data_IF_719836503934
#
_entry.id   IF_719836503934
#
_cell.length_a   1.000
_cell.length_b   1.000
_cell.length_c   1.000
_cell.angle_alpha   90.00
_cell.angle_beta   90.00
_cell.angle_gamma   90.00
#
_symmetry.space_group_name_H-M   'P 1'
#
loop_
_entity.id
_entity.type
_entity.pdbx_description
1 polymer ?
#
# COMPACT_ATOMS: atom_id res chain seq x y z
N UNK A 1 1.42 6.00 -9.57
CA UNK A 1 0.21 6.64 -10.51
C UNK A 1 -0.79 5.44 -10.46
N UNK A 2 -1.64 5.15 -10.40
CA UNK A 2 -2.68 4.01 -10.85
C UNK A 2 -3.17 4.70 -12.14
N UNK A 3 -3.07 3.97 -13.26
CA UNK A 3 -3.26 4.32 -14.87
C UNK A 3 -3.23 3.26 -15.48
N UNK A 4 -4.07 2.83 -16.24
CA UNK A 4 -3.99 2.00 -17.28
C UNK A 4 -2.84 1.96 -18.05
N UNK A 5 -1.48 1.50 -17.32
CA UNK A 5 -0.24 1.27 -18.41
C UNK A 5 0.66 -0.30 -17.86
N UNK A 6 -0.20 -1.09 -17.66
CA UNK A 6 -0.03 -2.87 -17.48
C UNK A 6 0.32 -3.62 -18.42
N UNK A 7 1.18 -4.55 -18.97
CA UNK A 7 1.33 -4.68 -19.64
C UNK A 7 -0.57 -5.39 -20.44
N UNK A 8 -0.37 -5.21 -21.20
CA UNK A 8 -2.38 -5.58 -21.73
C UNK A 8 -1.38 -6.52 -22.62
N UNK A 9 -2.51 -7.45 -22.78
CA UNK A 9 -2.54 -8.49 -23.88
C UNK A 9 -3.16 -7.24 -25.22
N UNK A 10 -2.48 -6.74 -25.77
CA UNK A 10 -3.28 -5.77 -26.71
C UNK A 10 -4.24 -5.87 -27.97
N UNK A 11 -5.11 -7.10 -28.05
CA UNK A 11 -6.14 -7.51 -28.34
C UNK A 11 -7.38 -8.28 -27.70
N UNK A 12 -7.32 -8.13 -26.13
CA UNK A 12 -8.47 -8.34 -25.60
C UNK A 12 -9.35 -7.42 -25.05
N UNK A 13 -10.44 -7.35 -26.17
CA UNK A 13 -11.77 -6.64 -25.52
C UNK A 13 -12.12 -7.42 -25.02
N UNK A 14 -12.69 -6.96 -23.79
CA UNK A 14 -13.17 -7.54 -22.18
C UNK A 14 -11.63 -8.12 -21.61
N UNK A 15 -12.08 -6.78 -20.43
CA UNK A 15 -11.11 -7.29 -19.26
C UNK A 15 -11.46 -6.85 -18.08
N UNK A 16 -10.39 -7.22 -17.10
CA UNK A 16 -10.88 -6.35 -15.11
C UNK A 16 -9.69 -6.62 -14.74
N UNK A 17 -9.24 -5.40 -14.26
CA UNK A 17 -8.04 -5.09 -13.69
C UNK A 17 -8.52 -5.02 -11.89
N UNK A 18 -7.51 -5.38 -11.10
CA UNK A 18 -7.54 -5.28 -9.83
C UNK A 18 -6.64 -4.45 -9.62
N UNK A 19 -6.59 -3.62 -8.56
CA UNK A 19 -5.40 -3.07 -7.50
C UNK A 19 -5.28 -3.12 -6.69
N UNK A 20 -4.49 -3.50 -5.58
CA UNK A 20 -4.79 -3.74 -4.42
C UNK A 20 -3.04 -3.45 -3.82
N UNK A 21 -3.39 -3.16 -2.76
CA UNK A 21 -2.06 -2.03 -2.06
C UNK A 21 -2.37 -1.42 -0.90
N UNK A 22 -1.49 -0.37 -0.42
CA UNK A 22 -1.31 0.49 0.71
C UNK A 22 -1.28 1.90 0.24
N UNK A 23 -1.90 2.87 0.56
CA UNK A 23 -1.38 4.63 0.15
C UNK A 23 -1.19 5.03 1.50
N UNK A 24 -0.24 5.42 1.38
CA UNK A 24 0.86 6.37 2.51
C UNK A 24 0.51 7.63 2.69
N UNK A 25 -0.85 7.79 3.50
CA UNK A 25 -1.34 9.32 3.72
C UNK A 25 -0.50 10.31 4.54
N UNK A 26 0.27 11.50 3.82
CA UNK A 26 1.44 12.38 4.76
C UNK A 26 0.75 12.70 5.65
N UNK A 27 -0.45 13.12 5.92
CA UNK A 27 -1.33 13.93 6.95
C UNK A 27 -2.44 13.58 7.57
N UNK A 28 -3.27 13.64 8.28
CA UNK A 28 -4.92 13.63 8.68
C UNK A 28 -5.23 14.45 8.49
N UNK A 29 -6.26 14.56 7.87
CA UNK A 29 -7.28 15.10 7.29
C UNK A 29 -8.12 14.48 6.60
N UNK A 30 -8.99 15.76 5.75
CA UNK A 30 -9.71 15.03 4.83
C UNK A 30 -9.02 14.86 3.57
N UNK A 31 -9.66 13.93 2.86
CA UNK A 31 -8.70 13.89 1.26
C UNK A 31 -10.06 13.53 0.12
N UNK A 32 -9.99 14.17 -0.80
CA UNK A 32 -10.56 13.41 -2.05
C UNK A 32 -10.14 12.73 -3.03
N UNK A 33 -10.79 11.84 -3.52
CA UNK A 33 -10.13 10.91 -4.31
C UNK A 33 -11.70 11.10 -5.63
N UNK A 34 -10.59 10.54 -6.80
CA UNK A 34 -11.49 10.88 -7.93
C UNK A 34 -10.86 9.45 -9.19
N UNK A 35 -11.63 8.86 -9.38
CA UNK A 35 -11.70 8.47 -10.72
C UNK A 35 -11.87 8.37 -11.89
N UNK A 36 -11.67 8.44 -13.07
CA UNK A 36 -12.25 8.52 -14.39
C UNK A 36 -12.16 7.08 -15.10
N UNK A 37 -13.07 6.30 -15.64
CA UNK A 37 -12.81 5.26 -16.55
C UNK A 37 -13.65 5.12 -17.34
N UNK A 38 -13.75 4.12 -18.48
CA UNK A 38 -14.42 3.43 -19.24
C UNK A 38 -14.42 2.08 -19.45
N UNK A 39 -14.89 1.20 -19.24
CA UNK A 39 -15.90 1.22 -18.44
C UNK A 39 -16.17 1.40 -16.98
N UNK A 40 -16.60 0.37 -15.76
CA UNK A 40 -16.72 0.84 -14.95
C UNK A 40 -15.43 0.71 -13.78
N UNK A 41 -15.18 1.15 -12.75
CA UNK A 41 -14.14 1.46 -11.86
C UNK A 41 -15.12 1.70 -10.15
N UNK A 42 -14.42 0.78 -9.77
CA UNK A 42 -14.85 1.28 -8.06
C UNK A 42 -13.53 1.19 -7.24
N UNK A 43 -13.45 2.52 -6.10
CA UNK A 43 -12.36 2.42 -4.88
C UNK A 43 -13.06 2.09 -3.80
N UNK A 44 -12.01 1.60 -2.62
CA UNK A 44 -12.35 1.01 -1.55
C UNK A 44 -10.95 1.41 -0.87
N UNK A 45 -11.18 1.49 0.72
CA UNK A 45 -10.05 2.46 1.31
C UNK A 45 -10.43 1.66 3.38
N UNK A 46 -9.74 0.93 3.21
CA UNK A 46 -9.36 0.23 4.71
C UNK A 46 -10.87 -0.91 4.15
N UNK A 47 -11.29 -2.03 3.28
CA UNK A 47 -11.87 -2.64 3.15
C UNK A 47 -13.94 -1.99 3.09
N UNK A 48 -14.03 -0.23 2.58
CA UNK A 48 -15.24 0.27 2.68
C UNK A 48 -15.24 0.74 1.63
N UNK A 49 -15.66 0.65 0.89
CA UNK A 49 -16.28 1.44 -1.02
C UNK A 49 -16.50 2.73 -0.33
N UNK A 50 -15.78 3.61 -1.05
CA UNK A 50 -15.89 5.07 -1.19
C UNK A 50 -16.30 5.56 -2.47
N UNK A 51 -16.12 4.80 -3.74
CA UNK A 51 -16.68 5.39 -4.75
C UNK A 51 -16.70 4.34 -5.31
N UNK A 52 -18.42 4.07 -6.45
CA UNK A 52 -18.98 3.67 -7.02
C UNK A 52 -19.16 4.15 -8.31
N UNK A 53 -18.47 3.60 -8.94
CA UNK A 53 -18.38 4.01 -10.60
C UNK A 53 -18.17 2.77 -11.92
N UNK A 54 -19.20 1.76 -11.10
CA UNK A 54 -19.34 0.78 -11.92
C UNK A 54 -20.88 0.86 -13.17
N UNK A 55 -20.98 -0.12 -14.09
CA UNK A 55 -21.48 0.10 -14.87
C UNK A 55 -20.91 0.20 -16.27
N UNK A 56 -21.87 0.27 -17.50
CA UNK A 56 -21.58 0.16 -18.60
C UNK A 56 -21.10 1.82 -18.98
N UNK A 57 -20.35 2.58 -19.78
CA UNK A 57 -20.26 3.90 -19.86
C UNK A 57 -18.83 4.15 -20.54
N UNK A 58 -19.21 5.02 -21.25
CA UNK A 58 -17.46 5.76 -21.93
C UNK A 58 -17.17 6.48 -20.51
N UNK A 59 -16.17 7.25 -20.84
CA UNK A 59 -15.25 7.97 -19.74
C UNK A 59 -15.95 8.79 -18.77
N UNK A 60 -16.48 8.31 -17.58
CA UNK A 60 -17.22 9.23 -16.56
C UNK A 60 -16.09 8.94 -15.26
N UNK A 61 -16.29 10.33 -15.04
CA UNK A 61 -15.52 10.83 -13.86
C UNK A 61 -16.51 10.65 -12.31
N UNK A 62 -15.88 10.00 -11.49
CA UNK A 62 -16.57 10.12 -9.81
C UNK A 62 -15.40 10.40 -8.77
N UNK A 63 -16.07 11.33 -7.65
CA UNK A 63 -15.18 11.39 -6.72
C UNK A 63 -15.99 11.23 -5.77
N UNK A 64 -15.38 10.92 -4.32
CA UNK A 64 -16.03 11.24 -2.72
C UNK A 64 -14.51 11.59 -1.94
N UNK A 65 -15.28 12.08 -0.58
CA UNK A 65 -13.92 12.43 0.26
C UNK A 65 -14.16 11.72 1.31
N UNK A 66 -12.75 11.33 2.03
CA UNK A 66 -12.98 10.74 3.42
C UNK A 66 -11.82 11.01 4.23
N UNK A 67 -12.14 11.24 5.75
CA UNK A 67 -11.35 11.18 6.77
C UNK A 67 -10.10 10.38 6.86
N UNK A 68 -9.09 10.77 6.89
CA UNK A 68 -7.92 9.72 6.93
C UNK A 68 -7.07 9.96 8.31
N UNK A 69 -6.52 9.21 8.70
CA UNK A 69 -4.97 9.92 9.72
C UNK A 69 -3.82 9.46 8.79
N UNK A 70 -2.97 10.31 9.44
CA UNK A 70 -1.72 9.93 8.78
C UNK A 70 -0.87 8.58 8.59
N UNK A 71 -0.36 8.00 7.94
CA UNK A 71 0.31 6.19 8.00
C UNK A 71 -0.63 5.72 6.70
N UNK A 72 -0.30 4.48 6.72
CA UNK A 72 -0.98 3.54 5.65
C UNK A 72 -2.80 3.12 5.81
N UNK A 73 -3.07 3.52 4.74
CA UNK A 73 -4.46 3.00 4.15
C UNK A 73 -4.33 1.92 3.82
N UNK A 74 -5.16 0.75 3.92
CA UNK A 74 -5.51 -0.43 2.50
C UNK A 74 -6.47 0.47 1.67
N UNK A 75 -6.05 -0.10 0.18
CA UNK A 75 -6.08 0.67 -0.99
C UNK A 75 -6.53 -0.16 -2.22
N UNK A 76 -7.98 -0.45 -2.49
CA UNK A 76 -8.26 -1.37 -3.43
C UNK A 76 -8.73 -0.37 -4.59
N UNK A 77 -8.47 -0.69 -6.08
CA UNK A 77 -9.10 0.19 -6.87
C UNK A 77 -9.78 -1.18 -7.86
N UNK A 78 -11.15 -1.29 -8.99
CA UNK A 78 -11.21 -2.18 -9.34
C UNK A 78 -11.43 -1.54 -10.80
N UNK A 79 -11.13 -1.95 -11.83
CA UNK A 79 -11.42 -1.83 -12.97
C UNK A 79 -12.41 -2.95 -13.94
N UNK A 80 -13.03 -3.03 -14.90
CA UNK A 80 -13.37 -3.55 -16.63
C UNK A 80 -13.72 -2.31 -17.56
N UNK A 81 -12.92 -3.23 -18.30
CA UNK A 81 -13.73 -2.61 -19.69
C UNK A 81 -14.38 -3.66 -20.08
N UNK A 82 -15.08 -3.85 -21.19
CA UNK A 82 -15.83 -4.69 -22.13
C UNK A 82 -15.99 -4.43 -23.47
N UNK A 83 -15.48 -3.48 -23.81
CA UNK A 83 -14.79 -3.05 -25.54
C UNK A 83 -15.10 -1.85 -25.93
N UNK A 84 -14.82 -1.52 -26.77
CA UNK A 84 -14.95 -0.13 -27.35
C UNK A 84 -13.54 1.19 -27.04
N UNK A 85 -13.30 2.27 -26.49
CA UNK A 85 -12.87 2.96 -25.67
C UNK A 85 -12.11 2.56 -24.06
N UNK A 86 -11.38 2.80 -23.80
CA UNK A 86 -10.62 2.21 -22.49
C UNK A 86 -10.02 3.45 -22.00
N UNK A 87 -9.98 3.19 -20.59
CA UNK A 87 -9.13 4.36 -19.60
C UNK A 87 -9.63 4.01 -18.33
N UNK A 88 -8.58 3.99 -17.10
CA UNK A 88 -8.86 4.50 -16.27
C UNK A 88 -7.44 5.40 -15.29
N UNK A 89 -7.93 6.56 -14.60
CA UNK A 89 -6.79 7.31 -13.69
C UNK A 89 -7.56 7.76 -12.30
N UNK A 90 -6.61 7.51 -11.64
CA UNK A 90 -7.31 8.10 -10.22
C UNK A 90 -5.91 8.61 -9.56
N UNK A 91 -7.09 10.02 -9.32
CA UNK A 91 -6.21 11.21 -8.26
C UNK A 91 -6.86 11.73 -7.15
N UNK A 92 -6.13 12.39 -6.54
CA UNK A 92 -6.40 12.23 -5.13
C UNK A 92 -6.01 13.97 -4.96
N UNK A 93 -6.91 14.71 -4.10
CA UNK A 93 -6.67 15.90 -3.16
C UNK A 93 -6.43 15.63 -1.52
N UNK A 94 -5.33 16.37 -0.55
CA UNK A 94 -5.49 16.33 0.54
C UNK A 94 -5.10 17.76 0.99
N UNK A 95 -4.66 17.28 2.48
CA UNK A 95 -4.45 18.64 3.36
C UNK A 95 -2.51 19.23 2.86
N UNK A 96 -2.82 20.39 1.91
CA UNK A 96 -1.52 20.62 1.98
C UNK A 96 -0.94 20.24 0.19
N UNK A 97 -2.20 19.87 -0.53
CA UNK A 97 -1.50 19.83 -1.60
C UNK A 97 -2.58 19.68 -2.26
N UNK A 98 -3.15 20.22 -3.92
CA UNK A 98 -4.03 20.25 -4.79
C UNK A 98 -4.13 18.92 -5.45
N UNK A 99 -5.37 18.84 -6.71
CA UNK A 99 -5.21 17.38 -6.84
C UNK A 99 -4.23 17.30 -8.09
N UNK A 100 -4.13 15.64 -7.80
CA UNK A 100 -2.66 15.32 -8.74
C UNK A 100 -2.58 13.71 -8.85
N UNK A 101 -2.02 13.27 -9.25
CA UNK A 101 -1.79 11.56 -9.32
C UNK A 101 -1.56 10.61 -7.85
N UNK A 102 -1.52 10.11 -7.67
CA UNK A 102 -1.30 9.33 -6.25
C UNK A 102 0.20 9.01 -7.11
N UNK A 103 0.88 9.61 -6.12
CA UNK A 103 2.44 8.90 -6.71
C UNK A 103 3.05 7.70 -5.93
N UNK A 104 3.68 7.09 -7.05
CA UNK A 104 3.91 5.47 -7.01
C UNK A 104 4.80 5.43 -5.58
N UNK A 105 5.78 6.14 -4.72
CA UNK A 105 6.07 6.42 -3.60
C UNK A 105 4.74 6.28 -2.72
N UNK A 106 3.60 6.98 -2.61
CA UNK A 106 2.58 6.30 -1.99
C UNK A 106 2.18 5.49 -2.46
N UNK A 107 2.32 4.32 -2.71
CA UNK A 107 1.85 3.17 -2.88
C UNK A 107 2.53 2.16 -2.29
N UNK A 108 1.92 1.05 -1.53
CA UNK A 108 2.77 -0.09 -0.90
C UNK A 108 2.43 -0.83 -0.72
N UNK A 109 3.29 -1.90 -0.96
CA UNK A 109 2.28 -3.72 -1.28
C UNK A 109 2.21 -3.82 0.59
N UNK A 110 1.06 -4.92 0.49
CA UNK A 110 0.77 -5.33 1.74
C UNK A 110 1.90 -5.26 3.23
N UNK A 111 1.27 -5.04 4.48
CA UNK A 111 1.91 -5.39 5.46
C UNK A 111 2.65 -3.91 5.94
N UNK A 112 2.80 -3.20 5.34
CA UNK A 112 4.22 -1.88 5.31
C UNK A 112 5.62 -2.10 5.35
N UNK A 113 5.82 -3.58 4.85
CA UNK A 113 6.73 -4.07 4.57
C UNK A 113 8.09 -3.94 3.81
N UNK A 114 8.62 -3.40 3.63
CA UNK A 114 9.81 -3.42 2.68
C UNK A 114 10.55 -4.32 2.21
N UNK A 115 11.47 -4.33 1.51
CA UNK A 115 12.71 -5.34 1.26
C UNK A 115 13.47 -5.60 2.71
N UNK A 116 13.53 -4.45 3.36
CA UNK A 116 14.41 -4.80 4.38
C UNK A 116 13.93 -5.43 5.61
N UNK A 117 12.49 -5.31 5.30
CA UNK A 117 11.97 -5.57 6.82
C UNK A 117 11.66 -7.49 5.80
N UNK A 118 11.66 -8.04 5.15
CA UNK A 118 11.64 -9.38 4.51
C UNK A 118 13.65 -9.81 5.08
N UNK A 119 14.23 -8.94 4.66
CA UNK A 119 15.62 -9.23 5.02
C UNK A 119 16.24 -9.14 6.73
N UNK A 120 15.61 -8.89 7.29
CA UNK A 120 15.56 -8.52 8.79
C UNK A 120 15.15 -9.53 9.58
N UNK A 121 13.57 -10.18 8.84
CA UNK A 121 13.34 -11.56 9.14
C UNK A 121 13.94 -12.74 8.93
N UNK A 122 14.58 -12.95 7.88
CA UNK A 122 16.05 -14.07 7.46
C UNK A 122 16.91 -13.96 8.26
N UNK A 123 17.15 -13.15 9.10
CA UNK A 123 18.41 -13.07 10.17
C UNK A 123 18.13 -13.84 11.57
N UNK A 124 16.60 -14.33 11.76
CA UNK A 124 16.04 -15.02 12.83
C UNK A 124 16.19 -16.42 12.14
N UNK A 125 16.06 -16.76 11.37
CA UNK A 125 16.49 -17.96 10.40
C UNK A 125 18.19 -18.52 9.77
N UNK A 126 18.93 -17.45 10.18
CA UNK A 126 20.54 -17.93 10.43
C UNK A 126 21.05 -17.89 11.93
N UNK A 127 22.06 -19.04 11.83
CA UNK A 127 22.44 -19.23 13.57
C UNK A 127 24.13 -18.36 12.93
N UNK A 128 24.29 -18.24 14.18
CA UNK A 128 25.66 -17.51 14.97
C UNK A 128 25.18 -15.89 14.91
N UNK A 129 26.16 -14.88 15.79
CA UNK A 129 25.93 -13.79 15.84
C UNK A 129 24.79 -13.43 16.54
N UNK A 130 24.50 -14.04 17.51
CA UNK A 130 22.87 -14.12 18.58
C UNK A 130 23.05 -12.35 19.29
N UNK A 131 24.27 -12.21 19.31
CA UNK A 131 24.68 -10.99 20.40
C UNK A 131 24.08 -9.77 19.61
N UNK A 132 25.01 -9.56 18.66
CA UNK A 132 24.89 -8.53 17.55
C UNK A 132 23.74 -8.57 16.86
N UNK A 133 22.97 -9.66 16.38
CA UNK A 133 21.40 -9.54 16.02
C UNK A 133 20.49 -8.85 16.96
N UNK A 134 20.72 -9.33 18.15
CA UNK A 134 20.06 -8.45 19.60
C UNK A 134 19.92 -7.33 19.70
N UNK A 135 21.26 -6.86 19.49
CA UNK A 135 21.79 -5.51 19.63
C UNK A 135 21.52 -4.60 18.43
N UNK A 136 21.15 -4.83 17.27
CA UNK A 136 20.77 -4.16 16.10
C UNK A 136 19.32 -4.40 15.82
N UNK A 137 18.51 -5.49 16.30
CA UNK A 137 17.28 -5.35 15.99
C UNK A 137 16.63 -4.37 17.41
N UNK A 138 17.01 -4.45 18.50
CA UNK A 138 16.71 -3.74 20.14
C UNK A 138 16.66 -1.98 19.24
N UNK A 139 17.85 -1.74 18.33
CA UNK A 139 18.26 -0.42 17.93
C UNK A 139 17.18 0.15 16.89
N UNK A 140 16.68 -0.56 16.30
CA UNK A 140 15.78 -0.94 14.88
C UNK A 140 14.50 -0.76 16.03
N UNK A 141 13.79 -1.51 16.87
CA UNK A 141 12.80 -1.24 17.67
C UNK A 141 12.40 -0.03 18.44
N UNK A 142 13.65 0.99 19.19
CA UNK A 142 14.21 1.94 19.58
C UNK A 142 13.62 3.07 18.38
N UNK A 143 14.13 3.11 17.36
CA UNK A 143 14.09 4.05 16.16
C UNK A 143 12.83 3.71 15.62
N UNK A 144 11.90 3.10 15.78
CA UNK A 144 10.53 3.12 14.97
C UNK A 144 10.51 2.17 13.80
N UNK A 145 12.12 2.07 13.13
CA UNK A 145 11.98 1.67 11.93
C UNK A 145 12.45 -0.17 11.96
N UNK A 146 11.38 -0.92 11.01
CA UNK A 146 11.38 -1.96 10.61
C UNK A 146 10.89 -2.60 11.91
N UNK A 147 9.89 -1.97 12.78
CA UNK A 147 9.56 -2.34 13.94
C UNK A 147 8.96 -3.58 14.18
N UNK A 148 7.70 -3.94 13.37
CA UNK A 148 7.22 -5.22 13.45
C UNK A 148 8.26 -6.12 12.95
N UNK A 149 8.89 -5.73 12.19
CA UNK A 149 9.95 -7.01 11.48
C UNK A 149 10.74 -7.39 12.63
N UNK A 150 11.43 -6.48 13.28
CA UNK A 150 12.28 -6.75 14.68
C UNK A 150 12.04 -7.22 15.56
N UNK A 151 10.74 -6.81 16.37
CA UNK A 151 10.27 -7.40 16.92
C UNK A 151 9.48 -9.38 17.18
N UNK A 152 9.72 -9.33 15.43
CA UNK A 152 9.05 -10.87 15.17
C UNK A 152 10.19 -11.42 15.49
N UNK A 153 11.69 -11.01 15.02
CA UNK A 153 12.90 -11.74 14.80
C UNK A 153 13.57 -11.86 16.23
N UNK A 154 13.10 -10.68 17.10
CA UNK A 154 14.21 -10.93 17.94
C UNK A 154 13.03 -11.89 18.97
N UNK A 155 11.80 -12.28 18.49
CA UNK A 155 11.17 -12.81 19.39
C UNK A 155 11.14 -14.61 19.50
N UNK A 156 12.30 -14.79 17.73
CA UNK A 156 12.80 -16.09 17.38
C UNK A 156 14.28 -16.45 17.81
N UNK A 157 14.79 -15.67 18.55
CA UNK A 157 16.38 -15.53 19.20
C UNK A 157 15.91 -16.15 21.03
N UNK A 158 16.49 -17.66 21.02
CA UNK A 158 16.72 -17.90 22.61
C UNK A 158 17.18 -16.99 23.67
N UNK A 159 16.49 -16.57 24.66
CA UNK A 159 16.79 -15.90 26.11
C UNK A 159 17.89 -15.91 26.37
N UNK A 160 19.02 -16.96 26.07
CA UNK A 160 19.75 -17.41 26.97
C UNK A 160 21.00 -16.66 26.17
N UNK A 161 20.77 -16.37 24.84
CA UNK A 161 21.70 -15.49 24.10
C UNK A 161 21.65 -14.36 24.58
N UNK A 162 20.37 -13.83 25.07
CA UNK A 162 20.58 -12.11 25.15
C UNK A 162 21.64 -11.43 26.16
N UNK A 163 21.94 -10.56 25.71
CA UNK A 163 22.80 -9.79 26.73
C UNK A 163 22.19 -9.77 27.98
N UNK A 164 22.62 -9.25 29.22
CA UNK A 164 22.71 -8.96 30.67
C UNK A 164 21.95 -7.25 30.84
N UNK A 165 21.96 -6.45 29.61
CA UNK A 165 21.69 -5.49 29.96
C UNK A 165 20.11 -5.12 28.83
N UNK A 166 19.74 -6.51 28.50
CA UNK A 166 18.98 -6.05 27.58
C UNK A 166 17.89 -7.13 28.18
N UNK A 167 17.54 -7.72 28.77
CA UNK A 167 16.66 -9.10 29.97
C UNK A 167 16.36 -7.98 31.20
#
# INVERSE_FOLDING_TARGET
QIVMNVPQRKEADKFALKFTGMINVPKSGRYTFFIISDDGSRVYINDKQLIDNDGLHGPVEKSAAIDLSAGNHKLVVTYFDNGGGDGLAVTWQGPGFNRQPIAAERLVIGGGETIHDVAIRALGSIPGNEVEKITDLSALIRSGRSRSAAVETLGLIDVKHWPEAEI
#
